data_IF_977551213484
#
_entry.id   IF_977551213484
#
_cell.length_a   1.000
_cell.length_b   1.000
_cell.length_c   1.000
_cell.angle_alpha   90.00
_cell.angle_beta   90.00
_cell.angle_gamma   90.00
#
_symmetry.space_group_name_H-M   'P 1'
#
loop_
_entity.id
_entity.type
_entity.pdbx_description
1 polymer ?
#
# COMPACT_ATOMS: atom_id res chain seq x y z
N UNK A 1 9.54 -13.16 11.40
CA UNK A 1 9.60 -12.21 10.02
C UNK A 1 10.42 -12.49 9.13
N UNK A 2 10.44 -12.62 7.35
CA UNK A 2 11.54 -13.00 7.05
C UNK A 2 12.31 -11.52 6.49
N UNK A 3 13.83 -11.57 6.57
CA UNK A 3 14.87 -10.73 6.60
C UNK A 3 14.37 -9.94 5.61
N UNK A 4 14.09 -9.99 3.97
CA UNK A 4 13.50 -9.00 3.08
C UNK A 4 12.73 -7.77 3.54
N UNK A 5 11.69 -8.18 4.89
CA UNK A 5 11.20 -7.20 4.90
C UNK A 5 11.77 -5.92 5.80
N UNK A 6 12.39 -6.43 6.59
CA UNK A 6 13.56 -5.45 7.25
C UNK A 6 14.29 -4.40 6.04
N UNK A 7 15.13 -5.05 5.52
CA UNK A 7 15.76 -4.67 4.52
C UNK A 7 14.82 -3.67 3.50
N UNK A 8 13.20 -3.87 3.02
CA UNK A 8 12.25 -3.10 2.38
C UNK A 8 12.44 -2.17 2.97
N UNK A 9 12.26 -2.27 4.46
CA UNK A 9 11.78 -1.36 5.15
C UNK A 9 12.80 0.12 5.78
N UNK A 10 14.25 -0.73 5.82
CA UNK A 10 15.72 0.30 5.68
C UNK A 10 15.38 1.15 4.72
N UNK A 11 15.16 0.50 3.20
CA UNK A 11 15.19 0.73 1.72
C UNK A 11 14.00 2.00 1.85
N UNK A 12 12.59 1.88 2.25
CA UNK A 12 11.67 2.73 2.14
C UNK A 12 12.25 3.66 3.00
N UNK A 13 12.73 3.75 4.19
CA UNK A 13 12.86 4.87 4.99
C UNK A 13 13.94 6.03 4.62
N UNK A 14 15.02 5.27 3.83
CA UNK A 14 16.24 6.01 3.07
C UNK A 14 15.13 6.89 2.25
N UNK A 15 14.55 6.14 1.41
CA UNK A 15 13.44 6.95 0.12
C UNK A 15 12.73 8.15 0.86
N UNK A 16 12.14 7.82 2.21
CA UNK A 16 11.09 8.60 2.38
C UNK A 16 11.69 10.04 3.45
N UNK A 17 12.88 9.33 3.65
CA UNK A 17 14.03 10.60 4.76
C UNK A 17 13.93 11.81 4.09
N UNK A 18 14.11 12.13 2.88
CA UNK A 18 14.03 13.37 2.12
C UNK A 18 12.98 13.95 2.30
N UNK A 19 11.50 13.34 2.32
CA UNK A 19 10.65 13.89 1.53
C UNK A 19 9.60 15.41 1.99
N UNK A 20 10.38 15.62 3.31
CA UNK A 20 9.84 16.69 3.88
C UNK A 20 10.32 18.02 3.84
N UNK A 21 12.17 17.32 3.22
CA UNK A 21 12.93 18.17 2.68
C UNK A 21 12.17 19.11 0.95
N UNK A 22 11.82 18.00 0.62
CA UNK A 22 11.31 18.48 -0.66
C UNK A 22 10.12 18.92 -0.84
N UNK A 23 9.09 18.71 0.13
CA UNK A 23 8.13 19.12 0.33
C UNK A 23 8.30 20.54 0.47
N UNK A 24 9.19 21.08 1.74
CA UNK A 24 9.53 22.64 1.82
C UNK A 24 9.91 22.99 0.53
N UNK A 25 10.51 22.35 0.17
CA UNK A 25 11.13 23.42 -1.75
C UNK A 25 10.39 23.39 -2.43
N UNK A 26 9.48 22.49 -2.26
CA UNK A 26 8.01 22.93 -3.99
C UNK A 26 7.38 23.72 -2.86
N UNK A 27 6.91 24.06 -1.59
CA UNK A 27 6.07 24.81 -1.33
C UNK A 27 6.73 26.59 -1.45
N UNK A 28 7.73 26.35 -2.10
CA UNK A 28 8.21 28.12 -2.19
C UNK A 28 7.53 28.75 -3.42
N UNK A 29 7.10 27.68 -4.65
CA UNK A 29 6.15 27.50 -5.77
C UNK A 29 4.93 26.92 -6.28
N UNK A 30 4.66 26.81 -5.27
CA UNK A 30 2.91 25.58 -5.32
C UNK A 30 2.06 25.52 -3.93
N UNK A 31 1.42 25.49 -4.19
CA UNK A 31 0.32 25.11 -3.08
C UNK A 31 0.40 23.61 -2.42
N UNK A 32 -0.09 23.60 -1.40
CA UNK A 32 -0.02 21.98 -0.45
C UNK A 32 -0.75 20.72 -1.43
N UNK A 33 -2.09 21.54 -2.36
CA UNK A 33 -3.21 20.38 -3.40
C UNK A 33 -2.05 19.94 -4.65
N UNK A 34 -1.49 21.43 -4.99
CA UNK A 34 -0.99 21.16 -6.27
C UNK A 34 0.56 20.50 -6.24
N UNK A 35 1.25 20.33 -4.75
CA UNK A 35 2.58 19.50 -4.54
C UNK A 35 1.52 18.20 -4.77
N UNK A 36 0.96 17.63 -4.03
CA UNK A 36 0.12 17.03 -3.81
C UNK A 36 -0.32 15.98 -5.09
N UNK A 37 -1.04 16.95 -5.97
CA UNK A 37 -1.05 16.74 -7.33
C UNK A 37 -0.06 15.84 -8.12
N UNK A 38 1.16 16.80 -8.37
CA UNK A 38 1.95 16.44 -8.80
C UNK A 38 3.25 15.80 -8.58
N UNK A 39 3.15 15.31 -7.12
CA UNK A 39 4.09 14.21 -6.59
C UNK A 39 3.49 12.81 -7.33
N UNK A 40 2.03 12.53 -7.31
CA UNK A 40 0.68 11.83 -7.54
C UNK A 40 0.98 11.56 -8.86
N UNK A 41 1.12 12.49 -10.07
CA UNK A 41 1.35 12.09 -11.30
C UNK A 41 2.59 11.81 -11.31
N UNK A 42 3.87 12.16 -11.39
CA UNK A 42 5.01 11.61 -11.38
C UNK A 42 5.17 10.65 -10.86
N UNK A 43 4.34 10.52 -9.56
CA UNK A 43 4.63 8.99 -9.55
C UNK A 43 3.65 7.54 -10.17
N UNK A 44 2.25 8.51 -11.04
CA UNK A 44 1.69 7.67 -11.69
C UNK A 44 2.69 7.19 -13.15
N UNK A 45 3.35 8.34 -13.71
CA UNK A 45 4.15 8.38 -14.55
C UNK A 45 5.22 6.74 -14.26
N UNK A 46 5.36 6.89 -12.98
CA UNK A 46 6.73 5.89 -12.98
C UNK A 46 6.24 4.70 -13.07
N UNK A 47 5.31 4.15 -12.36
CA UNK A 47 4.80 3.05 -11.97
C UNK A 47 4.06 2.70 -13.71
N UNK A 48 3.25 3.54 -14.24
CA UNK A 48 2.84 2.92 -15.64
C UNK A 48 4.18 2.96 -16.68
N UNK A 49 5.39 3.17 -15.93
CA UNK A 49 6.72 2.74 -17.19
C UNK A 49 7.43 1.89 -17.03
N UNK A 50 6.96 1.22 -15.47
CA UNK A 50 7.73 0.45 -14.64
C UNK A 50 6.95 -1.22 -15.05
N UNK A 51 5.62 -0.72 -15.02
CA UNK A 51 4.85 -2.02 -15.67
C UNK A 51 4.92 -2.37 -17.08
N UNK A 52 5.36 -1.18 -18.03
CA UNK A 52 5.68 -1.68 -19.55
C UNK A 52 6.56 -2.16 -19.27
N UNK A 53 8.17 -1.84 -18.69
CA UNK A 53 8.81 -2.31 -19.03
C UNK A 53 9.19 -3.57 -18.57
N UNK A 54 8.20 -3.87 -17.20
CA UNK A 54 8.69 -5.28 -16.67
C UNK A 54 7.16 -6.04 -17.04
N UNK A 55 6.73 -5.83 -18.01
CA UNK A 55 5.74 -6.49 -18.49
C UNK A 55 4.51 -6.66 -18.00
N UNK A 56 3.99 -5.87 -16.51
CA UNK A 56 3.33 -6.26 -16.07
C UNK A 56 2.01 -5.80 -16.43
N UNK A 57 1.00 -6.49 -16.58
CA UNK A 57 -0.50 -6.55 -16.36
C UNK A 57 -1.09 -5.38 -15.44
N UNK A 58 -2.01 -4.03 -16.36
CA UNK A 58 -2.58 -3.51 -15.47
C UNK A 58 -3.73 -4.01 -14.86
N UNK A 59 -4.39 -4.69 -15.08
CA UNK A 59 -5.61 -5.24 -14.98
C UNK A 59 -6.70 -4.34 -14.42
N UNK A 60 -7.01 -3.46 -15.53
CA UNK A 60 -7.94 -2.51 -14.53
C UNK A 60 -9.59 -2.72 -14.44
N UNK A 61 -9.60 -3.66 -15.13
CA UNK A 61 -11.22 -4.93 -14.58
C UNK A 61 -10.83 -5.78 -13.21
N UNK A 62 -10.04 -5.63 -12.68
CA UNK A 62 -9.59 -6.42 -11.41
C UNK A 62 -9.43 -5.66 -10.39
N UNK A 63 -9.20 -4.12 -10.65
CA UNK A 63 -9.14 -3.24 -9.59
C UNK A 63 -10.24 -3.10 -8.69
N UNK A 64 -10.85 -3.05 -7.47
CA UNK A 64 -12.15 -2.61 -6.81
C UNK A 64 -11.91 -1.08 -6.92
N UNK A 65 -12.16 0.15 -7.82
CA UNK A 65 -12.14 1.10 -7.70
C UNK A 65 -13.02 1.55 -6.34
N UNK A 66 -14.17 1.51 -5.95
CA UNK A 66 -14.40 2.17 -5.19
C UNK A 66 -13.31 2.03 -3.81
N UNK A 67 -13.62 0.79 -3.34
CA UNK A 67 -12.39 0.77 -2.43
C UNK A 67 -10.75 1.39 -2.53
N UNK A 68 -10.94 1.28 -3.75
CA UNK A 68 -8.98 2.04 -4.07
C UNK A 68 -9.26 3.21 -4.08
N UNK A 69 -10.33 4.24 -4.58
CA UNK A 69 -10.85 5.59 -4.03
C UNK A 69 -10.71 5.64 -2.82
N UNK A 70 -11.24 5.64 -2.05
CA UNK A 70 -11.44 5.60 -0.56
C UNK A 70 -10.03 5.05 0.39
N UNK A 71 -9.55 3.98 -0.51
CA UNK A 71 -8.25 4.12 0.21
C UNK A 71 -7.48 5.11 0.11
N UNK A 72 -6.95 5.18 -1.01
CA UNK A 72 -6.54 6.18 -1.76
C UNK A 72 -6.88 7.72 -1.01
N UNK A 73 -7.83 8.06 -0.54
CA UNK A 73 -7.79 9.09 -0.02
C UNK A 73 -7.60 9.22 1.05
N UNK A 74 -7.57 8.34 2.18
CA UNK A 74 -7.17 8.15 3.39
C UNK A 74 -5.75 7.94 3.63
N UNK A 75 -4.93 7.24 2.35
CA UNK A 75 -3.57 6.85 2.35
C UNK A 75 -2.71 7.84 1.55
N UNK A 76 -3.45 8.86 0.67
CA UNK A 76 -2.35 9.68 -0.02
C UNK A 76 -2.73 11.47 -0.27
N UNK A 77 -4.22 11.30 -0.99
CA UNK A 77 -4.85 12.82 -0.94
C UNK A 77 -4.99 13.59 -0.09
N UNK A 78 -5.63 13.20 1.22
CA UNK A 78 -5.74 14.20 2.14
C UNK A 78 -4.76 14.13 2.87
N UNK A 79 -4.18 13.22 3.36
CA UNK A 79 -2.75 13.24 4.03
C UNK A 79 -1.66 13.82 3.34
N UNK A 80 -1.10 13.77 2.06
CA UNK A 80 -0.28 14.70 1.93
C UNK A 80 -0.60 15.84 1.52
N UNK A 81 -1.81 16.38 1.08
CA UNK A 81 -1.91 17.64 1.61
C UNK A 81 -2.10 18.43 2.91
N UNK A 82 -2.41 17.36 3.68
CA UNK A 82 -2.68 17.99 4.89
C UNK A 82 -1.15 17.97 5.38
N UNK A 83 0.04 17.46 5.32
CA UNK A 83 1.92 17.27 5.12
C UNK A 83 1.78 18.76 4.71
N UNK A 84 1.70 18.75 3.10
CA UNK A 84 2.49 19.99 2.68
C UNK A 84 1.52 21.54 3.25
N UNK A 85 0.66 21.29 3.51
CA UNK A 85 0.23 22.48 4.72
C UNK A 85 0.79 22.68 6.11
N UNK A 86 0.30 21.62 6.84
CA UNK A 86 1.30 21.83 7.51
C UNK A 86 2.72 22.18 7.89
N UNK A 87 3.82 21.92 6.94
CA UNK A 87 4.91 22.42 6.44
C UNK A 87 4.91 24.15 6.57
N UNK A 88 3.33 24.65 6.15
CA UNK A 88 3.37 26.22 5.78
C UNK A 88 3.80 26.59 6.93
N UNK A 89 3.51 25.93 8.36
CA UNK A 89 3.49 26.61 9.73
C UNK A 89 3.98 26.32 10.51
N UNK A 90 4.73 24.63 10.31
CA UNK A 90 5.70 23.63 10.93
C UNK A 90 7.63 23.62 10.66
N UNK A 91 8.69 23.37 10.95
CA UNK A 91 9.76 23.06 10.23
C UNK A 91 9.58 21.35 9.72
N UNK A 92 10.26 21.27 8.42
CA UNK A 92 9.99 19.69 8.43
C UNK A 92 10.72 18.53 9.77
N UNK A 93 11.34 19.04 10.11
CA UNK A 93 11.78 18.38 11.24
C UNK A 93 10.82 17.98 12.44
N UNK A 94 9.90 19.59 12.95
CA UNK A 94 8.66 18.72 13.50
C UNK A 94 7.74 18.37 12.70
N UNK A 95 7.50 18.35 11.76
CA UNK A 95 6.76 17.65 10.64
C UNK A 95 7.29 16.12 10.78
N UNK A 96 8.48 15.80 10.52
CA UNK A 96 8.86 14.83 10.67
C UNK A 96 8.56 13.62 12.33
N UNK A 97 8.54 14.32 13.01
CA UNK A 97 8.83 13.97 14.24
C UNK A 97 7.01 13.42 14.65
N UNK A 98 5.81 14.50 14.09
CA UNK A 98 4.68 14.02 14.47
C UNK A 98 4.65 13.30 13.35
N UNK A 99 5.00 12.64 12.08
CA UNK A 99 5.07 12.15 11.58
C UNK A 99 4.86 10.57 11.78
N UNK A 100 6.27 10.61 12.85
CA UNK A 100 6.47 8.93 13.31
C UNK A 100 5.06 9.10 14.49
N UNK A 101 4.08 9.45 14.95
CA UNK A 101 3.33 9.09 15.37
C UNK A 101 1.94 8.32 14.73
N UNK A 102 2.54 7.92 13.20
CA UNK A 102 1.54 6.76 12.23
C UNK A 102 1.21 5.47 12.88
N UNK A 103 2.35 5.02 13.72
CA UNK A 103 2.56 3.43 13.70
C UNK A 103 1.43 2.97 14.96
N UNK A 104 1.51 4.69 15.72
CA UNK A 104 0.26 3.88 16.99
C UNK A 104 -0.58 4.27 16.26
N UNK A 105 -1.22 5.38 15.70
CA UNK A 105 -2.73 5.61 14.95
C UNK A 105 -2.83 4.03 14.34
N UNK A 106 -1.75 3.54 13.45
CA UNK A 106 -2.61 2.29 12.80
C UNK A 106 -2.41 1.24 13.66
N UNK A 107 -1.86 1.14 15.15
CA UNK A 107 -2.46 0.09 16.05
C UNK A 107 -3.89 0.60 16.37
N UNK A 108 -3.96 1.47 17.01
CA UNK A 108 -5.37 2.26 17.56
C UNK A 108 -6.91 1.77 16.71
N UNK A 109 -6.68 2.24 15.23
CA UNK A 109 -7.49 1.77 14.19
C UNK A 109 -7.77 0.75 13.76
N UNK A 110 -6.30 0.18 13.88
CA UNK A 110 -6.73 -1.16 13.88
C UNK A 110 -7.22 -2.25 14.61
N UNK A 111 -6.77 -1.84 15.79
CA UNK A 111 -7.55 -2.42 16.99
C UNK A 111 -9.40 -2.75 17.13
N UNK A 112 -9.71 -0.94 16.80
CA UNK A 112 -11.06 -0.77 17.14
C UNK A 112 -11.75 -0.56 15.83
N UNK A 113 -11.67 -0.58 14.23
CA UNK A 113 -12.39 -0.89 13.59
C UNK A 113 -12.03 -2.56 12.74
N UNK A 114 -10.43 -2.21 12.68
CA UNK A 114 -10.34 -3.34 11.83
C UNK A 114 -10.28 -5.17 12.67
N UNK A 115 -10.51 -5.25 13.78
CA UNK A 115 -10.56 -6.25 14.48
C UNK A 115 -9.03 -7.39 14.74
N UNK A 116 -7.64 -6.37 14.13
CA UNK A 116 -6.48 -6.47 14.44
C UNK A 116 -5.88 -6.51 15.91
N UNK A 117 -5.87 -7.64 16.74
CA UNK A 117 -4.87 -7.79 18.16
C UNK A 117 -3.48 -7.36 18.35
N UNK A 118 -3.60 -6.32 18.66
CA UNK A 118 -2.19 -5.40 19.36
C UNK A 118 -1.85 -6.20 20.57
N UNK A 119 -0.58 -6.82 20.75
CA UNK A 119 -0.18 -7.29 21.57
C UNK A 119 -0.01 -6.34 22.62
N UNK A 120 0.76 -6.56 23.76
CA UNK A 120 1.96 -5.59 24.67
C UNK A 120 2.64 -5.14 24.25
N UNK A 121 3.66 -6.70 23.31
CA UNK A 121 5.16 -6.11 23.36
C UNK A 121 4.72 -5.33 22.15
N UNK A 122 4.05 -5.32 21.50
CA UNK A 122 3.76 -4.10 20.06
C UNK A 122 3.49 -2.86 20.10
N UNK A 123 2.48 -2.81 21.90
CA UNK A 123 2.67 -1.37 21.90
C UNK A 123 3.51 -0.79 23.18
N UNK A 124 4.37 -1.72 23.49
CA UNK A 124 6.05 -1.33 24.07
C UNK A 124 7.35 -1.03 23.42
N UNK A 125 6.84 -1.38 22.36
CA UNK A 125 7.83 -1.26 21.04
C UNK A 125 7.79 -0.45 20.23
N UNK A 126 6.09 -0.13 20.29
CA UNK A 126 6.26 1.52 19.82
C UNK A 126 6.64 2.69 20.24
N UNK A 127 6.22 2.61 21.80
CA UNK A 127 6.45 3.93 22.60
C UNK A 127 7.65 4.11 23.21
N UNK A 128 8.55 2.93 22.87
CA UNK A 128 9.66 2.76 22.98
C UNK A 128 10.52 3.51 21.71
N UNK A 129 10.30 3.27 20.50
CA UNK A 129 10.21 3.65 19.07
C UNK A 129 10.12 4.97 19.23
N UNK A 130 9.05 5.81 19.64
CA UNK A 130 8.45 7.15 19.76
C UNK A 130 9.51 7.70 20.69
N UNK A 131 9.84 7.40 21.95
CA UNK A 131 10.98 7.59 22.93
C UNK A 131 12.32 8.01 22.02
N UNK A 132 12.83 7.06 21.48
CA UNK A 132 14.27 6.81 21.07
C UNK A 132 14.06 7.93 19.73
N UNK A 133 13.06 8.88 19.52
CA UNK A 133 13.30 9.96 18.50
C UNK A 133 13.01 11.47 18.90
N UNK A 134 12.74 11.66 20.19
CA UNK A 134 12.58 12.46 21.11
C UNK A 134 14.13 12.60 21.48
N UNK A 135 15.08 11.40 21.49
CA UNK A 135 16.30 11.33 22.19
C UNK A 135 17.23 11.77 20.98
N UNK A 136 16.79 11.17 19.75
CA UNK A 136 17.48 11.14 18.06
C UNK A 136 16.96 13.01 17.84
N UNK A 137 16.03 14.07 17.97
CA UNK A 137 16.16 15.21 17.83
C UNK A 137 16.51 16.15 18.78
N UNK A 138 17.14 15.54 20.20
CA UNK A 138 16.95 16.41 21.32
C UNK A 138 15.97 17.17 21.47
N UNK A 139 14.79 16.97 21.08
CA UNK A 139 13.14 17.82 21.30
C UNK A 139 13.37 17.97 23.28
N UNK A 140 13.07 18.77 23.58
CA UNK A 140 12.75 19.46 24.55
C UNK A 140 11.31 19.49 24.90
N UNK A 141 10.36 18.89 25.41
CA UNK A 141 8.83 18.60 25.16
C UNK A 141 8.09 20.30 25.55
N UNK A 142 8.80 21.65 26.15
CA UNK A 142 8.98 22.43 26.23
C UNK A 142 8.37 23.23 24.57
N UNK A 143 9.65 22.41 23.94
CA UNK A 143 9.34 23.48 22.54
C UNK A 143 8.23 22.80 21.62
N UNK A 144 7.96 21.80 21.88
CA UNK A 144 6.59 21.37 21.68
C UNK A 144 5.21 22.07 21.39
N UNK A 145 5.16 23.09 22.80
CA UNK A 145 4.40 23.57 23.08
C UNK A 145 3.69 24.70 22.53
N UNK A 146 5.02 25.38 22.02
CA UNK A 146 5.32 26.87 21.70
C UNK A 146 5.31 26.58 19.18
N UNK A 147 4.76 25.32 19.56
CA UNK A 147 4.66 24.86 17.59
C UNK A 147 3.13 25.58 17.01
N UNK A 148 3.27 25.98 15.90
CA UNK A 148 1.70 26.68 15.28
C UNK A 148 0.63 25.06 15.64
N UNK A 149 0.16 26.11 16.23
CA UNK A 149 -1.12 24.91 16.69
C UNK A 149 -1.79 23.67 15.58
N UNK A 150 -2.09 25.03 14.39
CA UNK A 150 -2.83 24.66 13.28
C UNK A 150 -2.05 23.40 12.33
N UNK A 151 -0.68 23.71 12.30
CA UNK A 151 0.11 22.59 11.68
C UNK A 151 0.37 21.76 12.29
N UNK A 152 0.24 21.60 13.85
CA UNK A 152 0.56 20.50 14.72
C UNK A 152 -0.39 19.76 13.96
N UNK A 153 -1.79 20.27 14.43
CA UNK A 153 -3.19 19.50 14.54
C UNK A 153 -3.28 18.81 12.84
N UNK A 154 -3.16 19.99 11.65
CA UNK A 154 -2.95 19.30 10.34
C UNK A 154 -2.19 17.71 10.15
N UNK A 155 -0.63 18.12 10.68
CA UNK A 155 0.56 16.70 10.88
C UNK A 155 -0.08 15.56 11.33
N UNK A 156 -0.63 16.14 12.45
CA UNK A 156 -1.68 14.80 13.47
C UNK A 156 -2.65 14.23 12.84
N UNK A 157 -3.38 14.75 12.20
CA UNK A 157 -4.65 14.20 11.38
C UNK A 157 -4.07 13.46 10.18
N UNK A 158 -2.70 14.10 9.45
CA UNK A 158 -2.41 13.24 8.46
C UNK A 158 -1.90 11.68 8.99
N UNK A 159 -1.38 11.65 9.90
CA UNK A 159 -0.78 10.64 11.00
C UNK A 159 -2.17 9.14 11.00
N UNK A 160 -3.10 10.06 11.25
CA UNK A 160 -4.28 9.41 12.09
C UNK A 160 -4.86 9.02 10.22
N UNK A 161 -5.30 9.47 9.34
CA UNK A 161 -5.48 9.28 8.01
C UNK A 161 -4.33 7.80 7.60
N UNK A 162 -3.02 7.99 7.36
CA UNK A 162 -2.21 6.96 7.22
C UNK A 162 -2.45 5.92 7.85
N UNK A 163 -2.83 5.62 9.28
CA UNK A 163 -3.48 4.65 10.02
C UNK A 163 -4.72 4.05 9.73
N UNK A 164 -5.59 4.52 8.89
CA UNK A 164 -6.60 4.17 8.58
C UNK A 164 -6.36 3.44 6.81
N UNK A 165 -5.68 4.37 6.22
CA UNK A 165 -5.10 4.08 4.91
C UNK A 165 -4.58 2.89 4.98
N UNK A 166 -3.80 2.46 6.00
CA UNK A 166 -3.16 1.70 5.85
C UNK A 166 -3.48 0.40 5.95
N UNK A 167 -4.33 0.29 6.65
CA UNK A 167 -5.49 -0.67 6.74
C UNK A 167 -6.52 -1.11 6.26
N UNK A 168 -7.16 -0.23 5.44
CA UNK A 168 -7.74 -0.47 4.05
C UNK A 168 -6.86 -0.96 3.08
N UNK A 169 -5.45 -0.45 2.92
CA UNK A 169 -4.77 -0.97 1.84
C UNK A 169 -4.28 -2.41 2.13
N UNK A 170 -4.43 -2.99 3.14
CA UNK A 170 -4.17 -4.55 3.75
C UNK A 170 -5.33 -5.39 3.29
N UNK A 171 -6.96 -4.65 3.04
CA UNK A 171 -8.16 -4.81 2.93
C UNK A 171 -8.08 -5.12 1.14
N UNK A 172 -7.46 -4.64 0.32
CA UNK A 172 -6.93 -4.76 -1.07
C UNK A 172 -6.47 -6.22 -1.76
N UNK A 173 -7.10 -7.11 -1.47
CA UNK A 173 -6.87 -8.06 -1.84
C UNK A 173 -7.08 -9.15 -3.37
N UNK A 174 -5.98 -9.97 -3.60
CA UNK A 174 -6.48 -9.67 -5.09
C UNK A 174 -5.37 -9.41 -5.85
N UNK A 175 -5.22 -8.25 -5.62
CA UNK A 175 -3.97 -7.03 -6.77
C UNK A 175 -2.51 -7.45 -6.05
N UNK A 176 -2.05 -7.53 -7.39
CA UNK A 176 -0.11 -7.58 -7.09
C UNK A 176 0.15 -5.48 -6.34
N UNK A 177 0.78 -5.93 -6.18
CA UNK A 177 1.87 -4.85 -5.51
C UNK A 177 1.53 -3.46 -6.64
N UNK A 178 2.19 -3.74 -7.68
CA UNK A 178 1.95 -2.75 -8.60
C UNK A 178 0.58 -2.50 -9.25
N UNK A 179 0.09 -3.54 -9.41
CA UNK A 179 -1.68 -3.04 -9.29
C UNK A 179 -2.22 -1.83 -8.69
N UNK A 180 -1.83 -2.18 -7.15
CA UNK A 180 -2.37 -1.55 -5.85
C UNK A 180 -1.91 -0.45 -5.73
N UNK A 181 -0.17 0.43 -6.32
CA UNK A 181 0.34 1.36 -6.35
C UNK A 181 0.04 1.73 -7.44
N UNK A 182 -0.35 1.38 -8.84
CA UNK A 182 -1.12 1.92 -10.08
C UNK A 182 -2.07 2.47 -9.79
N UNK A 183 -3.08 1.86 -9.37
CA UNK A 183 -4.93 2.27 -8.84
C UNK A 183 -4.64 3.45 -7.93
N UNK A 184 -4.00 3.42 -6.58
CA UNK A 184 -3.53 4.41 -5.61
C UNK A 184 -3.14 5.60 -6.05
N UNK A 185 -2.18 5.75 -7.06
CA UNK A 185 -1.69 7.21 -7.76
C UNK A 185 -2.35 7.06 -8.82
N UNK A 186 -3.25 6.52 -9.66
CA UNK A 186 -4.63 7.22 -10.28
C UNK A 186 -5.42 8.01 -9.68
N UNK A 187 -6.25 7.37 -8.86
CA UNK A 187 -6.78 8.02 -7.94
C UNK A 187 -6.21 8.97 -7.18
N UNK A 188 -5.34 9.35 -6.87
CA UNK A 188 -4.35 10.48 -6.16
C UNK A 188 -4.51 11.40 -7.15
N UNK A 189 -3.71 11.17 -8.23
CA UNK A 189 -3.15 11.99 -9.41
C UNK A 189 -5.10 12.98 -9.51
N UNK A 190 -5.82 12.04 -9.97
CA UNK A 190 -7.14 12.30 -10.28
C UNK A 190 -7.62 13.32 -9.46
N UNK A 191 -7.83 13.02 -7.94
CA UNK A 191 -8.66 13.70 -7.04
C UNK A 191 -7.31 14.92 -6.53
N UNK A 192 -6.37 14.81 -6.30
CA UNK A 192 -5.46 15.44 -5.90
C UNK A 192 -5.43 16.69 -7.48
N UNK A 193 -5.40 16.46 -8.37
CA UNK A 193 -5.61 17.35 -9.74
C UNK A 193 -6.68 18.02 -9.68
N UNK A 194 -8.24 17.35 -9.30
CA UNK A 194 -9.56 18.23 -9.05
C UNK A 194 -9.60 19.05 -7.46
N UNK A 195 -8.53 18.63 -6.72
CA UNK A 195 -8.79 19.54 -5.35
C UNK A 195 -7.96 20.93 -5.58
N UNK A 196 -6.34 20.23 -6.48
CA UNK A 196 -5.76 21.97 -6.78
C UNK A 196 -6.20 22.80 -7.60
N UNK A 197 -7.06 22.06 -8.83
CA UNK A 197 -7.91 23.51 -9.37
C UNK A 197 -8.55 23.91 -8.68
N UNK A 198 -9.58 22.97 -7.92
CA UNK A 198 -10.70 23.69 -7.02
C UNK A 198 -9.99 24.87 -5.99
N UNK A 199 -9.44 24.56 -5.19
CA UNK A 199 -8.78 25.24 -3.81
C UNK A 199 -7.69 26.36 -4.14
N UNK A 200 -6.86 26.17 -5.23
CA UNK A 200 -5.80 26.62 -5.47
C UNK A 200 -5.72 27.45 -6.17
N UNK A 201 -5.59 28.79 -6.70
CA UNK A 201 -5.38 29.52 -7.47
C UNK A 201 -4.25 29.24 -8.59
N UNK A 202 -4.71 29.12 -9.88
CA UNK A 202 -3.91 28.91 -10.89
C UNK A 202 -2.20 29.54 -11.08
N UNK A 203 -1.51 28.36 -10.77
CA UNK A 203 -0.24 29.18 -10.83
C UNK A 203 0.30 30.11 -11.99
N UNK A 204 0.19 31.86 -11.94
CA UNK A 204 0.01 33.06 -12.97
C UNK A 204 2.16 32.88 -12.99
N UNK A 205 3.05 32.12 -12.52
CA UNK A 205 3.98 31.93 -12.60
C UNK A 205 4.49 30.97 -13.59
N UNK A 206 5.42 30.75 -14.12
CA UNK A 206 5.94 29.42 -14.90
C UNK A 206 6.71 28.92 -13.70
N UNK A 207 6.69 27.57 -12.96
CA UNK A 207 7.60 26.81 -12.73
C UNK A 207 8.45 26.45 -13.37
N UNK A 208 9.80 27.04 -12.88
CA UNK A 208 11.01 26.61 -13.44
C UNK A 208 12.21 26.67 -12.92
N UNK A 209 12.24 26.13 -11.19
CA UNK A 209 13.69 26.48 -11.27
C UNK A 209 14.14 25.22 -11.23
N UNK A 210 15.13 25.18 -10.90
CA UNK A 210 16.14 23.69 -10.36
C UNK A 210 15.61 22.81 -9.76
N UNK A 211 15.98 23.56 -8.12
CA UNK A 211 15.49 23.43 -7.37
C UNK A 211 13.63 22.41 -7.14
N UNK A 212 12.98 23.24 -7.27
CA UNK A 212 11.96 22.71 -7.76
C UNK A 212 11.74 21.47 -8.18
N UNK A 213 11.80 21.15 -9.56
CA UNK A 213 11.89 20.46 -10.65
C UNK A 213 12.94 19.03 -9.94
N UNK A 214 14.15 19.00 -9.37
CA UNK A 214 14.61 18.28 -8.43
C UNK A 214 13.99 17.60 -6.99
N UNK A 215 13.48 18.34 -6.42
CA UNK A 215 12.87 18.26 -5.54
C UNK A 215 11.48 17.31 -6.25
N UNK A 216 10.94 17.74 -7.35
CA UNK A 216 9.57 17.11 -7.50
C UNK A 216 9.90 15.77 -8.26
N UNK A 217 11.35 15.89 -8.94
CA UNK A 217 11.69 14.10 -9.30
C UNK A 217 11.37 13.45 -7.83
N UNK A 218 12.57 13.78 -7.40
CA UNK A 218 13.02 12.83 -6.06
C UNK A 218 11.49 12.66 -5.30
N UNK A 219 10.48 13.52 -4.96
CA UNK A 219 9.43 13.46 -4.21
C UNK A 219 8.45 12.44 -5.19
N UNK A 220 8.33 12.69 -6.74
CA UNK A 220 6.98 12.16 -6.84
C UNK A 220 8.02 10.33 -7.98
N UNK A 221 8.79 10.47 -8.62
CA UNK A 221 9.86 9.41 -9.00
C UNK A 221 10.02 8.42 -8.00
N UNK A 222 10.72 9.03 -7.04
CA UNK A 222 11.07 8.06 -6.18
C UNK A 222 10.43 8.01 -4.50
N UNK A 223 9.94 9.10 -4.21
CA UNK A 223 9.17 9.09 -3.19
C UNK A 223 7.90 8.63 -3.25
N UNK A 224 6.77 8.82 -4.21
CA UNK A 224 5.64 8.47 -4.49
C UNK A 224 5.66 6.92 -5.58
N UNK A 225 6.33 6.96 -6.69
CA UNK A 225 6.43 5.93 -7.73
C UNK A 225 6.79 4.57 -7.28
N UNK A 226 8.48 4.66 -6.86
CA UNK A 226 9.11 3.79 -6.46
C UNK A 226 8.81 3.14 -4.74
N UNK A 227 8.62 4.09 -3.93
CA UNK A 227 8.65 4.12 -2.44
C UNK A 227 7.17 2.92 -2.20
N UNK A 228 6.21 3.04 -2.93
CA UNK A 228 4.70 2.61 -3.13
C UNK A 228 4.48 1.08 -3.70
N UNK A 229 5.75 0.77 -4.28
CA UNK A 229 5.68 -0.61 -4.35
C UNK A 229 6.25 -1.11 -3.50
N UNK A 230 7.58 -0.63 -2.78
CA UNK A 230 7.98 -1.12 -1.61
C UNK A 230 6.62 -0.93 -0.26
N UNK A 231 6.44 -0.64 0.19
CA UNK A 231 4.89 -0.23 0.98
C UNK A 231 4.21 -0.72 0.56
N UNK A 232 3.43 -1.10 -1.03
CA UNK A 232 2.51 -2.12 -1.10
C UNK A 232 3.04 -3.98 -0.49
N UNK A 233 4.21 -4.05 -1.24
CA UNK A 233 5.04 -5.32 -0.86
C UNK A 233 5.25 -5.34 0.95
N UNK A 234 5.37 -4.30 1.43
CA UNK A 234 5.42 -4.53 3.11
C UNK A 234 4.14 -4.74 3.40
N UNK A 235 2.75 -4.28 3.15
CA UNK A 235 2.12 -4.46 3.59
C UNK A 235 1.55 -5.12 3.30
N UNK A 236 1.66 -5.87 1.69
CA UNK A 236 1.13 -7.44 1.30
C UNK A 236 1.56 -9.00 2.38
N UNK A 237 3.13 -8.82 2.24
CA UNK A 237 3.77 -9.66 3.27
C UNK A 237 3.74 -9.55 4.15
N UNK A 238 3.83 -8.35 5.10
CA UNK A 238 3.53 -8.43 6.31
C UNK A 238 2.27 -7.50 6.59
N UNK A 239 2.11 -6.89 7.70
CA UNK A 239 1.14 -6.01 8.08
C UNK A 239 1.25 -4.39 7.76
N UNK A 240 0.04 -3.38 7.97
CA UNK A 240 0.06 -2.38 8.33
C UNK A 240 0.58 -1.85 9.21
N UNK A 241 1.06 -1.89 10.59
CA UNK A 241 1.95 -1.95 11.84
C UNK A 241 3.08 -1.88 11.38
N UNK A 242 3.56 -3.08 11.09
CA UNK A 242 4.76 -3.21 10.84
C UNK A 242 5.57 -2.30 9.18
N UNK A 243 4.58 -2.12 8.33
CA UNK A 243 5.05 -1.47 7.13
C UNK A 243 5.10 0.20 7.58
N UNK A 244 4.55 0.65 8.52
CA UNK A 244 4.14 2.10 9.10
C UNK A 244 5.46 2.33 9.84
N UNK A 245 5.97 1.50 10.56
CA UNK A 245 7.19 1.40 11.09
C UNK A 245 8.34 2.01 10.41
N UNK A 246 8.15 2.63 9.36
CA UNK A 246 9.28 3.27 8.02
C UNK A 246 8.77 4.70 8.99
N UNK A 247 8.27 4.83 9.18
CA UNK A 247 7.94 6.37 9.89
C UNK A 247 8.82 6.63 10.74
N UNK A 248 9.12 5.54 12.14
CA UNK A 248 10.14 6.07 13.11
C UNK A 248 11.43 6.20 12.28
N UNK A 249 11.85 5.45 10.98
CA UNK A 249 13.09 5.73 10.57
C UNK A 249 13.22 6.73 9.44
N UNK A 250 12.48 7.42 9.58
CA UNK A 250 12.85 8.18 8.74
C UNK A 250 13.03 9.65 9.43
N UNK A 251 12.75 10.16 10.63
CA UNK A 251 13.71 11.39 10.89
C UNK A 251 14.87 11.09 11.28
N UNK A 252 15.72 9.47 11.10
CA UNK A 252 16.88 9.14 11.20
C UNK A 252 17.39 9.44 9.63
N UNK A 253 17.14 8.91 8.34
CA UNK A 253 17.03 9.01 7.00
C UNK A 253 17.15 10.94 6.95
N UNK A 254 16.48 11.07 7.21
CA UNK A 254 16.44 13.12 7.12
C UNK A 254 17.30 13.35 8.08
N UNK A 255 18.00 12.98 8.49
CA UNK A 255 19.70 13.73 9.39
C UNK A 255 20.76 12.71 8.50
N UNK A 256 20.66 11.71 8.03
CA UNK A 256 21.47 11.27 7.32
C UNK A 256 21.97 12.11 6.11
N UNK A 257 20.86 12.35 5.81
CA UNK A 257 20.68 12.89 4.18
C UNK A 257 21.05 14.28 4.31
N UNK A 258 21.04 15.25 5.03
CA UNK A 258 21.54 16.21 6.04
C UNK A 258 23.04 16.61 5.72
N UNK A 259 23.81 15.49 6.59
CA UNK A 259 24.96 14.89 6.99
C UNK A 259 25.67 14.81 5.10
N UNK A 260 24.59 14.31 4.70
CA UNK A 260 25.83 13.38 3.55
C UNK A 260 25.85 15.00 2.19
N UNK A 261 24.50 15.38 1.87
CA UNK A 261 24.15 16.61 1.15
C UNK A 261 24.09 17.90 1.81
N UNK A 262 24.27 18.23 3.00
CA UNK A 262 24.31 19.80 3.68
C UNK A 262 25.76 19.65 4.14
N UNK A 263 26.73 19.28 4.51
CA UNK A 263 27.27 18.61 6.26
C UNK A 263 27.01 19.20 7.00
N UNK A 264 25.58 18.50 7.31
CA UNK A 264 25.14 18.58 8.51
C UNK A 264 25.61 18.07 9.97
N UNK A 265 26.66 18.61 11.08
CA UNK A 265 26.72 17.93 11.86
C UNK A 265 26.37 16.86 12.77
N UNK A 266 26.73 15.64 12.82
CA UNK A 266 25.98 14.46 13.34
C UNK A 266 26.64 14.70 14.75
N UNK A 267 25.51 14.51 16.02
CA UNK A 267 25.42 14.86 17.19
C UNK A 267 24.99 13.20 17.51
N UNK A 268 25.67 13.14 18.92
CA UNK A 268 26.35 11.26 19.70
C UNK A 268 24.42 11.17 19.93
N UNK A 269 23.14 12.13 19.59
CA UNK A 269 21.80 11.88 19.83
C UNK A 269 21.72 11.04 19.03
N UNK A 270 22.01 11.13 17.83
CA UNK A 270 21.37 10.55 16.48
C UNK A 270 21.78 8.94 16.64
N UNK A 271 22.89 8.52 16.67
CA UNK A 271 23.54 7.26 17.52
C UNK A 271 22.54 6.61 18.32
N UNK A 272 22.36 7.62 20.04
CA UNK A 272 21.41 6.63 20.66
C UNK A 272 20.24 6.90 20.45
N UNK A 273 19.63 7.90 19.72
CA UNK A 273 18.44 7.56 19.37
C UNK A 273 17.69 6.53 18.70
N UNK A 274 18.66 6.70 17.21
CA UNK A 274 18.98 5.25 16.23
C UNK A 274 18.42 3.75 17.08
N UNK A 275 19.63 3.29 18.04
CA UNK A 275 20.00 2.49 18.86
C UNK A 275 18.23 2.19 19.73
N UNK A 276 18.19 3.33 20.68
CA UNK A 276 16.39 3.02 21.12
C UNK A 276 15.05 2.55 19.96
N UNK A 277 14.80 3.42 18.81
CA UNK A 277 14.03 3.25 17.91
C UNK A 277 14.49 1.48 17.37
N UNK A 278 15.77 1.17 16.72
CA UNK A 278 15.58 0.19 16.22
C UNK A 278 15.17 -1.24 17.25
N UNK A 279 15.50 -0.96 18.59
CA UNK A 279 15.38 -1.86 19.73
C UNK A 279 14.11 -1.99 20.05
N UNK A 280 12.74 -0.93 19.56
CA UNK A 280 11.56 -0.65 19.91
C UNK A 280 10.81 -1.46 18.60
N UNK A 281 11.34 -0.81 17.34
CA UNK A 281 10.88 -1.91 16.63
C UNK A 281 10.95 -3.00 16.33
N UNK A 282 12.38 -3.59 17.03
CA UNK A 282 12.52 -4.92 17.41
C UNK A 282 11.54 -5.61 18.24
N UNK A 283 11.02 -5.27 19.40
CA UNK A 283 10.42 -5.59 20.36
C UNK A 283 9.17 -5.49 19.96
N UNK A 284 8.28 -4.45 18.59
CA UNK A 284 7.60 -4.45 18.36
C UNK A 284 6.84 -5.60 17.39
N UNK A 285 7.65 -6.22 16.91
CA UNK A 285 7.99 -7.37 16.15
C UNK A 285 7.78 -8.72 16.55
N UNK A 286 8.58 -8.48 17.47
CA UNK A 286 8.32 -9.72 18.67
C UNK A 286 6.93 -10.26 19.04
N UNK A 287 6.22 -11.18 17.89
CA UNK A 287 5.21 -12.30 18.28
C UNK A 287 4.90 -12.72 19.40
N UNK A 288 3.73 -11.58 20.35
CA UNK A 288 3.36 -11.69 21.65
C UNK A 288 2.68 -13.38 21.51
N UNK A 289 3.05 -14.08 22.68
CA UNK A 289 2.44 -15.45 22.69
C UNK A 289 1.59 -15.68 23.33
N UNK A 290 0.32 -14.68 22.78
CA UNK A 290 -0.97 -14.64 23.92
C UNK A 290 -1.96 -15.29 22.87
N UNK A 291 -2.75 -16.05 23.09
CA UNK A 291 -3.67 -17.02 22.67
C UNK A 291 -4.80 -16.35 22.01
N UNK A 292 -4.39 -16.37 20.54
CA UNK A 292 -5.45 -16.02 19.81
C UNK A 292 -6.72 -16.96 19.33
N UNK A 293 -7.47 -16.12 20.26
CA UNK A 293 -8.93 -16.48 20.36
C UNK A 293 -9.56 -16.66 18.93
N UNK A 294 -9.09 -17.59 18.46
CA UNK A 294 -10.17 -17.68 16.96
C UNK A 294 -11.68 -17.65 17.54
N UNK A 295 -12.39 -16.57 17.45
CA UNK A 295 -13.58 -16.77 17.28
C UNK A 295 -13.97 -17.27 15.88
N UNK A 296 -13.63 -18.38 15.83
CA UNK A 296 -14.84 -18.97 14.54
C UNK A 296 -16.81 -18.47 14.75
N UNK A 297 -17.30 -18.21 14.12
CA UNK A 297 -18.91 -17.98 14.83
C UNK A 297 -19.04 -19.72 14.60
N UNK A 298 -19.69 -19.98 15.70
CA UNK A 298 -20.61 -21.13 15.66
C UNK A 298 -21.50 -21.41 14.65
N UNK A 299 -20.72 -22.45 14.45
CA UNK A 299 -21.95 -23.24 13.18
C UNK A 299 -23.38 -23.43 14.32
N UNK A 300 -24.55 -22.02 14.04
CA UNK A 300 -25.62 -22.91 14.54
C UNK A 300 -25.79 -23.86 13.96
N UNK A 301 -26.23 -25.07 14.84
CA UNK A 301 -27.54 -25.91 14.80
C UNK A 301 -28.02 -26.08 13.35
N UNK A 302 -27.52 -27.52 12.90
CA UNK A 302 -27.92 -28.48 12.23
C UNK A 302 -28.36 -29.37 13.31
N UNK A 303 -29.95 -29.78 13.53
CA UNK A 303 -30.62 -30.64 14.21
C UNK A 303 -31.79 -30.35 14.51
N UNK A 304 -32.72 -30.60 13.88
CA UNK A 304 -34.08 -30.74 13.79
C UNK A 304 -34.92 -32.05 13.05
N UNK A 305 -34.29 -32.82 12.51
CA UNK A 305 -35.45 -33.82 11.57
C UNK A 305 -36.01 -34.48 13.34
N UNK A 306 -37.82 -33.97 12.64
CA UNK A 306 -38.63 -34.45 13.62
C UNK A 306 -38.91 -36.04 13.01
N UNK A 307 -38.78 -37.09 13.16
CA UNK A 307 -39.63 -38.24 13.00
C UNK A 307 -40.22 -38.55 14.07
N UNK A 308 -41.62 -39.31 13.92
CA UNK A 308 -42.67 -39.74 15.25
C UNK A 308 -43.87 -39.72 14.68
N UNK A 309 -44.46 -41.04 13.84
CA UNK A 309 -45.97 -41.59 14.62
C UNK A 309 -46.85 -41.83 13.31
N UNK A 310 -46.90 -43.09 12.64
CA UNK A 310 -47.80 -43.92 12.84
C UNK A 310 -49.27 -43.73 11.90
N UNK A 311 -49.48 -44.74 10.69
CA UNK A 311 -50.07 -45.43 10.48
C UNK A 311 -51.24 -45.39 9.31
N UNK A 312 -50.76 -46.30 8.67
CA UNK A 312 -51.68 -47.29 8.32
C UNK A 312 -51.15 -47.94 6.93
N UNK A 313 -51.44 -49.52 6.90
CA UNK A 313 -51.58 -50.54 5.12
C UNK A 313 -52.15 -49.96 4.19
N UNK A 314 -51.69 -49.91 3.12
CA UNK A 314 -52.37 -50.93 2.20
C UNK A 314 -51.80 -50.98 0.65
N UNK A 315 -51.71 -52.57 0.37
CA UNK A 315 -51.41 -53.48 -0.40
C UNK A 315 -51.05 -52.29 -1.81
N UNK A 316 -50.33 -52.87 -2.31
CA UNK A 316 -50.82 -54.12 -3.58
C UNK A 316 -49.10 -54.71 -4.11
N UNK A 317 -49.48 -55.74 -4.73
CA UNK A 317 -48.11 -56.50 -5.25
C UNK A 317 -47.54 -56.33 -7.01
N UNK A 318 -46.38 -56.39 -7.31
CA UNK A 318 -46.26 -57.50 -8.52
C UNK A 318 -45.05 -57.00 -9.29
N UNK A 319 -44.66 -58.11 -9.37
CA UNK A 319 -43.69 -58.95 -10.58
C UNK A 319 -42.44 -58.86 -10.66
N UNK A 320 -41.12 -59.20 -10.06
CA UNK A 320 -40.24 -60.37 -11.05
C UNK A 320 -40.49 -59.98 -12.69
N UNK A 321 -39.34 -61.00 -12.56
CA UNK A 321 -38.42 -61.29 -14.12
C UNK A 321 -37.66 -60.25 -14.59
N UNK A 322 -36.49 -60.25 -14.74
CA UNK A 322 -35.58 -61.94 -15.46
C UNK A 322 -34.79 -61.63 -16.84
N UNK A 323 -33.38 -61.71 -16.37
CA UNK A 323 -32.67 -62.21 -17.45
C UNK A 323 -32.55 -61.78 -19.10
N UNK A 324 -30.71 -62.05 -19.13
CA UNK A 324 -30.30 -62.47 -20.17
C UNK A 324 -30.39 -61.21 -21.63
N UNK A 325 -29.80 -61.06 -22.71
CA UNK A 325 -28.01 -61.69 -22.36
C UNK A 325 -27.57 -61.16 -23.75
N UNK A 326 -26.47 -61.11 -24.00
CA UNK A 326 -25.18 -60.75 -24.71
C UNK A 326 -25.08 -61.70 -26.57
N UNK A 327 -24.44 -61.28 -27.48
CA UNK A 327 -24.28 -61.29 -28.35
C UNK A 327 -24.98 -61.91 -29.87
N UNK A 328 -24.61 -61.27 -30.78
CA UNK A 328 -23.45 -61.85 -31.77
C UNK A 328 -23.16 -60.81 -32.94
N UNK A 329 -21.95 -60.61 -33.98
CA UNK A 329 -20.95 -60.89 -34.74
C UNK A 329 -22.09 -60.07 -36.23
N UNK A 330 -21.56 -60.05 -37.46
CA UNK A 330 -20.48 -60.22 -38.36
C UNK A 330 -20.19 -59.69 -39.62
N UNK A 331 -19.34 -59.18 -40.22
CA UNK A 331 -18.80 -58.98 -41.76
C UNK A 331 -19.52 -57.76 -42.34
N UNK A 332 -19.06 -56.56 -42.93
CA UNK A 332 -18.11 -57.28 -44.13
C UNK A 332 -19.04 -56.04 -45.14
N UNK A 333 -18.47 -55.80 -46.27
CA UNK A 333 -17.44 -55.83 -46.83
C UNK A 333 -17.39 -54.30 -48.29
N UNK A 334 -16.58 -53.77 -48.83
CA UNK A 334 -16.19 -53.24 -50.19
C UNK A 334 -17.24 -51.99 -50.29
N UNK A 335 -16.47 -50.82 -51.05
CA UNK A 335 -16.09 -50.55 -52.38
C UNK A 335 -15.96 -49.32 -52.70
N UNK A 336 -15.10 -48.63 -53.34
CA UNK A 336 -15.37 -47.95 -54.32
C UNK A 336 -14.98 -46.32 -53.89
N UNK A 337 -13.91 -45.18 -54.36
CA UNK A 337 -13.15 -45.11 -55.70
C UNK A 337 -11.95 -43.91 -55.38
N UNK A 338 -11.24 -43.63 -55.17
CA UNK A 338 -10.28 -43.63 -56.30
C UNK A 338 -10.14 -42.15 -56.88
N UNK A 339 -9.38 -41.24 -57.45
CA UNK A 339 -8.15 -41.17 -56.85
C UNK A 339 -7.30 -39.48 -57.55
N UNK A 340 -6.05 -38.96 -56.89
CA UNK A 340 -5.71 -38.40 -57.21
C UNK A 340 -5.79 -37.06 -57.88
N UNK A 341 -5.19 -36.03 -57.66
CA UNK A 341 -3.44 -35.12 -58.17
C UNK A 341 -3.80 -34.79 -59.18
N UNK A 342 -3.05 -33.06 -59.43
CA UNK A 342 -1.36 -32.64 -59.01
C UNK A 342 -1.36 -31.37 -59.24
N UNK A 343 -0.79 -30.92 -58.77
CA UNK A 343 1.07 -30.31 -59.11
C UNK A 343 1.10 -28.95 -59.45
N UNK A 344 2.00 -28.41 -59.75
CA UNK A 344 2.73 -27.22 -60.59
C UNK A 344 2.69 -25.75 -60.35
N UNK A 345 3.41 -25.13 -59.90
CA UNK A 345 4.77 -23.92 -59.98
C UNK A 345 4.18 -23.12 -60.63
N UNK A 346 4.98 -21.94 -60.85
CA UNK A 346 6.30 -21.16 -59.97
C UNK A 346 6.15 -19.71 -60.38
N UNK A 347 7.10 -19.25 -59.64
CA UNK A 347 7.76 -18.00 -59.89
C UNK A 347 6.49 -16.29 -59.97
N UNK A 348 7.13 -15.39 -59.30
CA UNK A 348 8.16 -14.47 -59.10
C UNK A 348 8.17 -13.43 -58.44
N UNK A 349 9.26 -12.62 -57.78
CA UNK A 349 9.47 -11.17 -57.80
C UNK A 349 8.48 -10.15 -57.75
N UNK A 350 8.59 -9.17 -57.24
CA UNK A 350 8.56 -8.03 -57.48
C UNK A 350 8.74 -6.83 -56.21
N UNK A 351 10.13 -6.36 -56.18
CA UNK A 351 10.38 -4.86 -55.20
C UNK A 351 9.69 -3.63 -55.91
N UNK A 352 9.82 -2.79 -54.23
CA UNK A 352 9.68 -1.26 -54.57
C UNK A 352 8.84 -0.42 -55.13
N UNK A 353 7.64 0.40 -53.97
CA UNK A 353 7.91 1.69 -53.65
C UNK A 353 7.71 2.22 -52.43
#
# INVERSE_FOLDING_TARGET
MPRTLYVALILLSLIWGGSFFFIKVLLEEAGPWTIAFLRGAMGLVTIILIMLVLRKPFGLRSIPWLPMVIMSCFNTVVPWALIAFSETRITSGVASVLNATTPLWTIIVGTLFFGAAAGRKQWLGMLVSLAGIMILLGINPATLISVDGLGFVCMLAATLFYGIGSQLSKRLTGLSMYQATFGMLLCATVAGGMAAFVLEPFPTHVITSGAFLTSLVGLGVVGSGIAYIIFFYLIQKGSPEFATMVTYLVPVSAILWGYVLLNEEIHWNLLAGLAVILTGVFLATRKGSGPQKSRQPGAAGSGAVVSGVMGRNATVSAVTGADAARSEAVAGDAGKDVVVSESVRSDEVDSVK
#
